data_IF_610821549681
#
_entry.id   IF_610821549681
#
_cell.length_a   1.000
_cell.length_b   1.000
_cell.length_c   1.000
_cell.angle_alpha   90.00
_cell.angle_beta   90.00
_cell.angle_gamma   90.00
#
_symmetry.space_group_name_H-M   'P 1'
#
loop_
_entity.id
_entity.type
_entity.pdbx_description
1 polymer ?
#
# COMPACT_ATOMS: atom_id res chain seq x y z
N UNK A 1 19.51 17.76 3.46
CA UNK A 1 18.28 17.50 3.36
C UNK A 1 17.39 17.79 4.50
N UNK A 2 15.75 17.91 3.98
CA UNK A 2 14.82 17.71 5.07
C UNK A 2 13.68 16.95 4.85
N UNK A 3 13.06 16.03 5.92
CA UNK A 3 11.89 14.98 5.72
C UNK A 3 10.56 16.19 5.47
N UNK A 4 9.76 15.45 5.03
CA UNK A 4 8.56 16.08 4.88
C UNK A 4 7.56 14.69 5.33
N UNK A 5 6.34 14.94 5.99
CA UNK A 5 5.61 13.55 6.21
C UNK A 5 4.02 13.83 5.37
N UNK A 6 3.82 12.93 4.37
CA UNK A 6 2.49 13.39 3.94
C UNK A 6 1.57 13.17 4.95
N UNK A 7 0.66 13.89 5.63
CA UNK A 7 -0.35 13.58 6.60
C UNK A 7 -1.58 11.94 5.85
N UNK A 8 -2.03 12.54 4.62
CA UNK A 8 -2.58 11.39 4.16
C UNK A 8 -2.08 9.52 4.34
N UNK A 9 -0.80 9.53 4.73
CA UNK A 9 -0.17 8.57 4.92
C UNK A 9 -0.54 7.82 6.30
N UNK A 10 -1.04 8.29 7.33
CA UNK A 10 -1.52 8.14 8.65
C UNK A 10 -1.72 9.62 8.96
N UNK A 11 -3.47 9.64 9.35
CA UNK A 11 -3.94 10.59 9.78
C UNK A 11 -4.17 10.82 11.54
N UNK A 12 -3.69 9.76 11.72
CA UNK A 12 -4.04 9.50 13.47
C UNK A 12 -2.99 10.80 14.00
N UNK A 13 -3.61 11.61 15.33
CA UNK A 13 -3.37 12.45 15.71
C UNK A 13 -1.84 11.99 16.38
N UNK A 14 -2.28 11.19 16.83
CA UNK A 14 -0.35 10.64 17.90
C UNK A 14 0.40 10.81 17.19
N UNK A 15 0.25 10.08 15.67
CA UNK A 15 1.48 10.03 14.21
C UNK A 15 2.28 11.04 13.97
N UNK A 16 0.80 12.08 14.01
CA UNK A 16 1.46 13.45 13.59
C UNK A 16 2.06 14.17 14.26
N UNK A 17 1.64 14.25 15.56
CA UNK A 17 1.80 14.97 16.93
C UNK A 17 3.71 14.13 17.02
N UNK A 18 3.74 12.90 17.32
CA UNK A 18 4.89 12.26 17.28
C UNK A 18 6.02 12.67 16.38
N UNK A 19 5.72 12.18 15.13
CA UNK A 19 6.62 13.11 13.68
C UNK A 19 6.73 14.30 13.94
N UNK A 20 6.16 15.35 14.49
CA UNK A 20 6.57 16.46 14.68
C UNK A 20 7.47 16.73 15.48
N UNK A 21 7.00 16.39 16.85
CA UNK A 21 7.69 16.38 18.06
C UNK A 21 9.63 15.78 17.69
N UNK A 22 9.46 14.53 17.71
CA UNK A 22 10.86 13.99 17.28
C UNK A 22 11.50 14.18 16.03
N UNK A 23 10.90 14.70 14.93
CA UNK A 23 11.53 15.45 14.08
C UNK A 23 11.68 16.84 14.02
N UNK A 24 11.22 17.58 15.16
CA UNK A 24 11.63 18.61 15.64
C UNK A 24 13.14 19.23 15.21
N UNK A 25 14.08 18.57 16.08
CA UNK A 25 15.56 18.87 15.55
C UNK A 25 15.88 18.84 14.41
N UNK A 26 15.65 17.63 13.25
CA UNK A 26 15.90 17.77 11.95
C UNK A 26 14.98 18.23 10.77
N UNK A 27 14.32 19.86 11.64
CA UNK A 27 13.27 20.17 10.78
C UNK A 27 12.65 19.59 9.82
N UNK A 28 12.03 18.48 10.42
CA UNK A 28 11.02 17.88 9.89
C UNK A 28 9.45 18.53 9.54
N UNK A 29 9.47 18.34 8.28
CA UNK A 29 8.04 19.02 8.15
C UNK A 29 6.74 18.28 7.84
N UNK A 30 5.75 18.82 7.04
CA UNK A 30 4.32 18.05 6.92
C UNK A 30 3.71 18.13 5.42
N UNK A 31 3.36 17.15 4.90
CA UNK A 31 2.66 17.78 3.40
C UNK A 31 0.98 17.12 3.64
N UNK A 32 0.18 18.08 2.93
CA UNK A 32 -1.09 18.16 2.86
C UNK A 32 -1.77 18.57 1.62
N UNK A 33 -2.74 17.41 1.35
CA UNK A 33 -3.44 17.24 0.04
C UNK A 33 -4.99 18.09 0.20
N UNK A 34 -4.86 18.25 1.23
CA UNK A 34 -6.80 18.38 1.60
C UNK A 34 -6.59 19.86 2.69
N UNK A 35 -7.53 21.00 2.49
CA UNK A 35 -7.97 21.84 3.38
C UNK A 35 -8.27 20.96 5.19
N UNK A 36 -8.67 20.07 5.02
CA UNK A 36 -8.69 19.19 6.79
C UNK A 36 -7.06 19.24 7.39
N UNK A 37 -6.29 17.98 6.67
CA UNK A 37 -5.08 18.14 6.50
C UNK A 37 -4.51 19.05 6.64
N UNK A 38 -4.47 20.56 5.64
CA UNK A 38 -3.61 21.50 5.97
C UNK A 38 -3.97 22.63 7.23
N UNK A 39 -5.06 22.33 7.81
CA UNK A 39 -5.03 22.48 8.89
C UNK A 39 -4.97 22.03 10.45
N UNK A 40 -4.64 20.84 9.82
CA UNK A 40 -4.07 19.95 10.89
C UNK A 40 -2.55 19.67 11.12
N UNK A 41 -1.98 20.35 9.44
CA UNK A 41 -0.77 20.41 9.70
C UNK A 41 -0.28 22.10 9.90
N UNK A 42 -0.59 22.63 10.32
CA UNK A 42 -0.66 24.02 10.58
C UNK A 42 -0.40 24.20 11.98
N UNK A 43 -1.55 23.35 12.48
CA UNK A 43 -2.03 23.38 14.01
C UNK A 43 -0.76 22.93 14.58
N UNK A 44 -0.27 21.25 14.08
CA UNK A 44 0.83 20.60 14.54
C UNK A 44 2.16 21.61 14.21
N UNK A 45 2.45 22.19 13.03
CA UNK A 45 3.82 23.32 12.73
C UNK A 45 3.95 24.04 13.73
N UNK A 46 2.75 24.65 14.36
CA UNK A 46 2.65 25.72 15.32
C UNK A 46 3.67 25.34 16.69
N UNK A 47 3.36 24.30 17.03
CA UNK A 47 4.58 23.08 17.91
C UNK A 47 5.66 22.21 17.54
N UNK A 48 5.97 22.83 16.04
CA UNK A 48 7.06 22.09 15.56
C UNK A 48 8.63 23.17 15.14
N UNK A 49 9.56 22.70 14.37
CA UNK A 49 10.84 23.82 14.03
C UNK A 49 10.30 24.84 13.10
N UNK A 50 10.05 25.74 13.54
CA UNK A 50 9.79 27.15 13.24
C UNK A 50 10.62 26.81 11.42
N UNK A 51 11.70 26.30 11.05
CA UNK A 51 12.34 25.98 9.86
C UNK A 51 11.19 24.88 9.27
N UNK A 52 10.57 24.24 9.75
CA UNK A 52 9.83 22.81 9.17
C UNK A 52 9.46 23.47 7.82
N UNK A 53 9.15 22.72 6.71
CA UNK A 53 8.51 22.94 5.48
C UNK A 53 6.90 22.52 5.59
N UNK A 54 5.98 23.44 5.48
CA UNK A 54 4.66 22.33 5.32
C UNK A 54 3.96 22.87 3.31
N UNK A 55 4.32 21.22 2.79
CA UNK A 55 4.43 21.28 1.27
C UNK A 55 3.04 21.15 1.54
N UNK A 56 2.45 21.73 0.50
CA UNK A 56 0.66 22.11 -0.14
C UNK A 56 0.44 21.52 -1.06
N UNK A 57 0.43 20.10 -0.91
CA UNK A 57 0.59 19.43 -2.53
C UNK A 57 -1.01 19.58 -2.69
N UNK A 58 -1.66 18.62 -4.18
CA UNK A 58 -2.56 17.87 -4.54
C UNK A 58 -3.42 19.32 -5.20
N UNK A 59 -4.70 18.87 -5.58
CA UNK A 59 -5.68 19.47 -6.30
C UNK A 59 -5.87 21.17 -5.21
N UNK A 60 -6.07 22.33 -5.60
CA UNK A 60 -6.19 23.32 -4.67
C UNK A 60 -7.35 24.50 -5.44
N UNK A 61 -8.20 24.42 -4.47
CA UNK A 61 -9.63 25.52 -4.73
C UNK A 61 -9.13 27.01 -4.51
N UNK A 62 -9.75 27.73 -4.38
CA UNK A 62 -9.31 29.61 -3.79
C UNK A 62 -9.28 29.60 -2.31
N UNK A 63 -10.46 28.61 -1.58
CA UNK A 63 -10.60 28.56 -0.12
C UNK A 63 -9.08 27.54 0.25
N UNK A 64 -8.24 26.73 -0.30
CA UNK A 64 -7.08 26.25 -0.04
C UNK A 64 -5.87 26.88 -0.12
N UNK A 65 -6.19 27.81 -1.20
CA UNK A 65 -5.00 28.57 -1.58
C UNK A 65 -4.89 29.94 -0.49
N UNK A 66 -5.88 30.46 -0.14
CA UNK A 66 -6.02 31.22 1.26
C UNK A 66 -5.69 30.72 2.35
N UNK A 67 -6.19 29.96 2.31
CA UNK A 67 -5.30 29.42 3.98
C UNK A 67 -4.36 29.20 3.96
N UNK A 68 -3.85 28.54 2.98
CA UNK A 68 -1.87 28.32 2.65
C UNK A 68 -1.43 29.65 2.52
N UNK A 69 -2.19 30.81 2.02
CA UNK A 69 -1.23 32.25 2.09
C UNK A 69 -1.32 32.81 3.59
N UNK A 70 -2.61 32.12 4.59
CA UNK A 70 -2.32 32.50 6.16
C UNK A 70 -1.31 31.70 6.65
N UNK A 71 -1.26 30.52 6.36
CA UNK A 71 -0.03 29.76 6.91
C UNK A 71 1.34 30.38 7.69
N UNK A 72 1.41 31.70 5.96
CA UNK A 72 2.60 32.27 5.86
C UNK A 72 2.75 33.64 6.88
N UNK A 73 1.39 34.17 7.11
CA UNK A 73 1.03 35.06 8.22
C UNK A 73 1.26 34.55 9.49
N UNK A 74 1.20 33.32 9.89
CA UNK A 74 1.31 32.28 11.08
C UNK A 74 3.06 32.04 10.94
N UNK A 75 4.19 33.01 10.08
CA UNK A 75 5.66 32.56 10.04
C UNK A 75 6.04 30.78 9.38
N UNK A 76 4.70 30.24 8.90
CA UNK A 76 4.70 28.68 8.80
C UNK A 76 5.94 28.63 6.60
N UNK A 77 6.55 27.57 7.35
CA UNK A 77 7.36 27.73 5.85
C UNK A 77 7.05 26.96 4.79
N UNK A 78 5.46 27.76 4.39
CA UNK A 78 5.06 27.15 3.44
C UNK A 78 5.20 26.87 2.23
N UNK A 79 4.93 25.96 0.87
CA UNK A 79 4.67 26.14 -0.31
C UNK A 79 3.70 25.41 -0.67
N UNK A 80 3.47 26.52 -1.64
CA UNK A 80 1.95 26.24 -2.50
C UNK A 80 2.65 25.38 -4.17
N UNK A 81 2.81 23.82 -4.12
CA UNK A 81 2.96 23.34 -5.40
C UNK A 81 1.92 22.94 -6.16
N UNK A 82 2.21 23.65 -7.50
CA UNK A 82 1.33 23.28 -8.19
C UNK A 82 1.45 22.37 -8.99
N UNK A 83 -0.12 22.01 -9.10
CA UNK A 83 -0.79 20.37 -9.91
C UNK A 83 -0.95 21.07 -11.20
N UNK A 84 -1.70 22.10 -10.86
CA UNK A 84 -2.09 22.26 -12.42
C UNK A 84 -1.64 24.13 -13.27
N UNK A 85 -1.96 24.06 -14.55
CA UNK A 85 -1.53 25.18 -14.95
C UNK A 85 -2.19 26.66 -14.12
N UNK A 86 -3.39 26.26 -14.62
CA UNK A 86 -4.54 27.06 -13.57
C UNK A 86 -4.56 27.72 -12.64
N UNK A 87 -3.85 26.94 -11.25
CA UNK A 87 -3.83 27.28 -10.29
C UNK A 87 -2.77 28.48 -9.84
N UNK A 88 -2.33 28.70 -10.91
CA UNK A 88 -0.61 29.91 -10.85
C UNK A 88 -1.45 31.36 -10.93
N UNK A 89 -2.90 31.30 -11.91
CA UNK A 89 -4.14 32.68 -11.71
C UNK A 89 -4.39 32.94 -10.35
N UNK A 90 -4.89 31.80 -10.04
CA UNK A 90 -5.05 32.10 -8.59
C UNK A 90 -4.88 32.25 -7.46
N UNK A 91 -3.62 31.37 -7.48
CA UNK A 91 -2.56 32.03 -6.34
C UNK A 91 -1.52 33.22 -6.39
N UNK A 92 -1.90 33.89 -7.95
CA UNK A 92 -1.62 35.33 -8.21
C UNK A 92 -2.50 35.92 -7.24
N UNK A 93 -4.00 36.08 -7.89
CA UNK A 93 -4.64 37.41 -7.75
C UNK A 93 -5.15 36.90 -6.22
N UNK A 94 -5.00 36.18 -5.54
CA UNK A 94 -5.45 35.63 -4.01
C UNK A 94 -4.40 36.41 -3.25
N UNK A 95 -2.57 35.85 -3.52
CA UNK A 95 -1.71 36.79 -3.09
C UNK A 95 -1.61 37.70 -2.97
N UNK A 96 -2.05 38.99 -4.40
CA UNK A 96 -2.54 40.21 -4.46
C UNK A 96 -3.45 40.87 -3.86
N UNK A 97 -4.59 39.93 -3.16
CA UNK A 97 -6.42 40.59 -2.28
C UNK A 97 -5.78 40.87 -1.06
N UNK A 98 -4.57 39.58 -0.90
CA UNK A 98 -4.50 39.44 0.63
C UNK A 98 -2.71 40.07 1.05
N UNK A 99 -2.35 40.69 0.02
CA UNK A 99 -1.06 41.13 0.57
C UNK A 99 -0.18 40.46 1.03
N UNK A 100 0.07 39.07 0.31
CA UNK A 100 0.74 38.46 0.56
C UNK A 100 1.85 37.56 -0.27
N UNK A 101 2.77 37.90 -0.38
CA UNK A 101 3.93 37.06 -1.32
C UNK A 101 4.19 35.25 -1.20
N UNK A 102 3.40 35.02 -2.30
CA UNK A 102 3.35 33.13 -2.33
C UNK A 102 5.02 32.38 -1.74
N UNK A 103 4.91 31.36 -1.32
CA UNK A 103 6.36 30.47 -1.95
C UNK A 103 5.69 29.39 -3.06
N UNK A 104 5.82 29.39 -3.89
CA UNK A 104 5.35 28.57 -5.21
C UNK A 104 6.66 27.21 -5.26
N UNK A 105 6.01 26.17 -5.77
CA UNK A 105 6.58 24.98 -6.30
C UNK A 105 5.62 24.71 -7.83
N UNK A 106 6.69 23.94 -8.45
CA UNK A 106 6.01 23.01 -9.37
C UNK A 106 6.06 21.81 -9.37
N UNK A 107 5.05 21.01 -9.49
CA UNK A 107 5.30 19.65 -9.82
C UNK A 107 5.35 19.54 -11.05
N UNK A 108 6.43 18.92 -11.54
CA UNK A 108 6.81 18.07 -12.71
C UNK A 108 6.44 16.66 -13.54
N UNK A 109 5.67 17.04 -14.19
CA UNK A 109 5.83 15.46 -15.18
C UNK A 109 7.04 15.01 -15.56
N UNK A 110 7.97 13.98 -14.85
CA UNK A 110 8.94 13.44 -15.34
C UNK A 110 8.80 12.61 -16.75
N UNK A 111 9.97 12.13 -18.06
CA UNK A 111 9.54 11.02 -18.67
C UNK A 111 9.72 9.93 -18.64
N UNK A 112 11.10 9.46 -17.53
CA UNK A 112 11.43 8.92 -16.29
C UNK A 112 9.71 7.82 -15.70
N UNK A 113 9.64 6.67 -16.35
CA UNK A 113 8.58 5.86 -16.20
C UNK A 113 8.98 4.66 -14.79
N UNK A 114 7.54 4.22 -14.43
CA UNK A 114 7.34 3.10 -13.44
C UNK A 114 6.84 2.23 -14.38
N UNK A 115 7.38 1.23 -14.10
CA UNK A 115 6.87 -0.24 -14.31
C UNK A 115 6.52 -0.75 -13.10
N UNK A 116 4.88 -1.37 -13.29
CA UNK A 116 4.27 -2.44 -12.22
C UNK A 116 2.82 -1.56 -11.80
N UNK A 117 2.18 -1.99 -10.46
CA UNK A 117 0.77 -1.90 -10.12
C UNK A 117 0.75 -0.45 -10.17
N UNK A 118 2.02 0.44 -9.78
CA UNK A 118 1.74 2.19 -9.27
C UNK A 118 2.50 2.95 -10.21
N UNK A 119 2.72 2.11 -11.93
CA UNK A 119 3.12 2.67 -12.88
C UNK A 119 2.65 3.51 -13.51
N UNK A 120 0.93 3.63 -13.34
CA UNK A 120 -0.01 4.38 -13.97
C UNK A 120 -0.13 6.15 -13.32
N UNK A 121 0.33 6.18 -12.33
CA UNK A 121 0.38 7.50 -11.69
C UNK A 121 1.78 8.25 -12.25
N UNK A 122 2.84 7.57 -12.96
CA UNK A 122 3.82 8.25 -13.18
C UNK A 122 3.94 8.09 -14.44
N UNK A 123 5.08 9.27 -15.62
CA UNK A 123 5.44 9.86 -16.66
C UNK A 123 4.71 10.33 -17.28
N UNK A 124 4.67 11.18 -18.32
CA UNK A 124 4.27 12.49 -19.14
C UNK A 124 2.18 12.02 -18.83
N UNK A 125 1.83 10.69 -18.82
CA UNK A 125 0.37 10.41 -18.91
C UNK A 125 -0.40 10.30 -17.31
N UNK A 126 0.75 10.86 -16.16
CA UNK A 126 0.27 10.81 -14.90
C UNK A 126 -0.97 11.85 -14.59
N UNK A 127 -1.73 11.52 -13.84
CA UNK A 127 -3.78 12.59 -13.41
C UNK A 127 -2.24 13.90 -13.00
N UNK A 128 -1.47 13.77 -12.39
CA UNK A 128 -0.88 15.00 -12.11
C UNK A 128 0.50 15.44 -12.23
N UNK A 129 0.52 16.81 -11.96
CA UNK A 129 1.98 17.86 -12.68
C UNK A 129 1.44 18.00 -13.99
N UNK A 130 2.56 18.82 -14.02
CA UNK A 130 3.08 19.98 -15.72
C UNK A 130 3.84 19.46 -16.15
N UNK A 131 3.57 19.34 -17.67
CA UNK A 131 4.56 18.90 -18.65
C UNK A 131 5.06 19.91 -18.79
N UNK A 132 6.74 20.18 -19.41
CA UNK A 132 7.88 21.23 -19.28
C UNK A 132 7.38 22.42 -20.30
N UNK A 133 6.27 22.01 -21.49
CA UNK A 133 5.51 22.91 -21.63
C UNK A 133 4.71 24.16 -20.87
N UNK A 134 3.92 23.43 -20.24
CA UNK A 134 3.20 23.77 -18.57
C UNK A 134 4.02 24.56 -17.56
N UNK A 135 4.80 23.75 -17.48
CA UNK A 135 5.98 24.73 -16.20
C UNK A 135 6.44 25.78 -17.12
N UNK A 136 6.79 25.89 -18.12
CA UNK A 136 7.79 27.06 -18.95
C UNK A 136 6.45 28.36 -19.26
N UNK A 137 5.11 27.66 -19.30
CA UNK A 137 4.15 28.69 -19.41
C UNK A 137 3.78 29.45 -17.61
N UNK A 138 3.79 28.49 -16.97
CA UNK A 138 4.00 28.99 -15.44
C UNK A 138 4.90 30.20 -15.30
N UNK A 139 5.96 29.63 -15.71
CA UNK A 139 7.74 30.37 -15.21
C UNK A 139 6.97 31.47 -16.16
N UNK A 140 6.23 32.14 -17.47
CA UNK A 140 5.78 33.01 -18.09
C UNK A 140 5.27 33.94 -17.13
N UNK A 141 4.27 33.62 -16.80
CA UNK A 141 3.03 34.04 -16.17
C UNK A 141 3.45 34.93 -15.09
N UNK A 142 4.26 33.63 -14.22
CA UNK A 142 4.86 34.43 -12.87
C UNK A 142 6.47 35.42 -13.17
N UNK A 143 6.89 35.46 -14.43
CA UNK A 143 7.49 36.74 -15.04
C UNK A 143 6.77 37.80 -15.13
N UNK A 144 5.90 37.83 -15.69
CA UNK A 144 4.83 38.68 -16.38
C UNK A 144 4.00 39.61 -14.98
N UNK A 145 4.17 38.65 -14.08
CA UNK A 145 3.50 39.13 -12.55
C UNK A 145 4.37 39.65 -11.23
N UNK A 146 5.34 39.92 -11.97
CA UNK A 146 6.95 40.53 -11.37
C UNK A 146 7.18 39.16 -10.21
N UNK A 147 6.93 38.05 -10.27
CA UNK A 147 6.77 36.99 -9.48
C UNK A 147 7.53 35.56 -9.37
N UNK A 148 8.43 35.62 -10.49
CA UNK A 148 9.14 34.63 -10.53
C UNK A 148 10.48 34.54 -9.42
N UNK A 149 10.30 35.43 -8.58
CA UNK A 149 11.30 34.86 -7.27
C UNK A 149 10.30 33.71 -6.31
N UNK A 150 9.48 34.43 -6.28
CA UNK A 150 8.07 33.09 -5.70
C UNK A 150 8.44 31.74 -5.77
N UNK A 151 8.72 31.14 -7.26
CA UNK A 151 8.96 29.89 -7.64
C UNK A 151 10.26 29.46 -6.56
N UNK A 152 10.25 28.90 -5.79
CA UNK A 152 12.00 28.36 -5.14
C UNK A 152 11.61 26.59 -5.17
N UNK A 153 10.34 25.80 -5.13
CA UNK A 153 10.75 24.35 -5.41
C UNK A 153 10.43 24.23 -6.73
N UNK A 154 11.10 22.39 -7.09
CA UNK A 154 10.69 21.23 -7.71
C UNK A 154 9.91 20.26 -7.05
N UNK A 155 9.11 20.00 -7.34
CA UNK A 155 8.22 19.00 -7.00
C UNK A 155 8.81 17.69 -8.09
N UNK A 156 8.53 16.46 -7.77
CA UNK A 156 8.25 15.31 -8.79
C UNK A 156 7.90 14.30 -7.47
N UNK A 157 7.08 13.25 -8.58
CA UNK A 157 6.90 12.02 -7.59
C UNK A 157 6.83 10.68 -8.83
N UNK A 158 8.13 9.81 -9.07
CA UNK A 158 8.21 8.27 -9.42
C UNK A 158 6.86 7.64 -9.52
N UNK A 159 6.43 7.47 -8.12
CA UNK A 159 5.37 6.76 -7.81
C UNK A 159 5.94 5.57 -6.27
N UNK A 160 4.83 5.25 -5.85
CA UNK A 160 4.55 4.31 -4.70
C UNK A 160 5.50 3.45 -4.83
N UNK A 161 6.38 2.68 -3.40
CA UNK A 161 6.75 1.39 -3.47
C UNK A 161 7.66 1.18 -5.05
N UNK A 162 9.07 2.12 -4.35
CA UNK A 162 10.01 2.71 -6.23
C UNK A 162 10.88 1.35 -5.80
N UNK A 163 10.81 0.52 -6.78
CA UNK A 163 11.48 -0.88 -6.93
C UNK A 163 13.08 -1.02 -7.12
N UNK A 164 13.89 0.31 -7.12
CA UNK A 164 15.02 0.23 -7.11
C UNK A 164 15.51 1.93 -7.49
N UNK A 165 16.80 1.79 -6.76
CA UNK A 165 17.54 3.21 -6.59
C UNK A 165 18.12 3.92 -8.22
N UNK A 166 18.08 2.74 -9.12
CA UNK A 166 18.61 3.33 -10.17
C UNK A 166 17.32 4.02 -10.84
N UNK A 167 16.03 3.21 -11.16
CA UNK A 167 14.94 4.57 -11.70
C UNK A 167 14.96 5.36 -10.80
N UNK A 168 15.20 5.55 -9.34
CA UNK A 168 14.49 6.91 -8.88
C UNK A 168 15.82 7.77 -8.63
N UNK A 169 17.38 7.48 -9.63
CA UNK A 169 18.33 7.84 -9.96
C UNK A 169 18.37 8.66 -11.28
N UNK A 170 17.93 7.95 -12.04
CA UNK A 170 17.65 8.37 -13.53
C UNK A 170 16.35 9.58 -13.03
N UNK A 171 14.97 9.38 -12.61
CA UNK A 171 14.19 10.56 -12.31
C UNK A 171 15.05 11.81 -11.98
N UNK A 172 15.40 11.64 -10.64
CA UNK A 172 16.20 12.51 -9.70
C UNK A 172 17.27 13.12 -10.93
N UNK A 173 17.73 12.76 -11.23
CA UNK A 173 18.83 13.00 -12.90
C UNK A 173 18.37 14.31 -13.81
N UNK A 174 16.83 13.46 -14.22
CA UNK A 174 15.94 14.58 -14.63
C UNK A 174 15.56 16.08 -14.49
N UNK A 175 15.34 15.64 -12.99
CA UNK A 175 14.24 16.67 -12.38
C UNK A 175 15.90 17.42 -11.95
N UNK A 176 17.13 17.29 -11.56
CA UNK A 176 18.11 17.78 -11.78
C UNK A 176 18.04 18.87 -12.90
N UNK A 177 17.90 17.95 -13.86
CA UNK A 177 18.18 19.54 -14.96
C UNK A 177 16.90 20.36 -14.95
N UNK A 178 15.94 19.77 -15.18
CA UNK A 178 14.59 20.74 -14.98
C UNK A 178 15.07 21.91 -13.91
N UNK A 179 15.50 21.64 -12.61
CA UNK A 179 15.62 22.47 -11.91
C UNK A 179 16.84 23.60 -11.96
N UNK A 180 17.73 22.89 -12.67
CA UNK A 180 18.75 24.07 -13.32
C UNK A 180 18.43 24.69 -14.23
N UNK A 181 17.58 24.55 -15.28
CA UNK A 181 16.80 25.18 -16.32
C UNK A 181 15.63 26.26 -15.62
N UNK A 182 15.37 25.71 -14.55
CA UNK A 182 14.59 26.89 -13.72
C UNK A 182 15.24 28.22 -12.99
N UNK A 183 16.82 28.11 -12.81
CA UNK A 183 17.78 28.92 -12.06
C UNK A 183 18.02 29.66 -13.33
N UNK A 184 18.13 28.93 -14.48
CA UNK A 184 18.78 29.88 -15.67
C UNK A 184 17.58 30.75 -16.00
N UNK A 185 16.41 30.60 -15.87
CA UNK A 185 15.52 31.26 -16.36
C UNK A 185 15.00 32.39 -15.23
N UNK A 186 15.80 32.23 -14.09
CA UNK A 186 15.70 33.18 -13.32
C UNK A 186 14.80 33.19 -12.11
N UNK A 187 14.42 31.82 -11.90
CA UNK A 187 13.19 31.60 -10.57
C UNK A 187 14.08 31.55 -9.11
N UNK A 188 14.01 31.41 -8.42
CA UNK A 188 14.86 31.74 -7.42
C UNK A 188 14.71 30.07 -6.04
N UNK A 189 14.83 29.53 -7.20
CA UNK A 189 14.92 27.93 -6.99
C UNK A 189 16.11 27.63 -5.68
N UNK A 190 15.10 26.60 -4.64
CA UNK A 190 15.94 26.12 -3.21
C UNK A 190 15.60 24.87 -3.02
N UNK A 191 14.72 24.45 -3.37
CA UNK A 191 14.61 22.77 -3.25
C UNK A 191 14.12 22.22 -4.42
N UNK A 192 14.40 20.95 -4.03
CA UNK A 192 14.33 19.62 -5.14
C UNK A 192 13.11 18.30 -3.86
N UNK A 193 12.25 18.66 -4.37
CA UNK A 193 11.21 17.55 -3.58
C UNK A 193 11.45 16.12 -4.25
N UNK A 194 11.31 14.95 -4.01
CA UNK A 194 11.84 13.79 -4.99
C UNK A 194 9.97 13.06 -4.40
N UNK A 195 9.28 13.73 -3.75
CA UNK A 195 8.06 13.31 -3.04
C UNK A 195 8.13 12.05 -2.48
N UNK A 196 7.14 11.03 -2.44
CA UNK A 196 7.39 9.51 -1.47
C UNK A 196 7.94 8.41 -2.58
N UNK A 197 7.68 7.60 -2.01
CA UNK A 197 8.03 6.36 -3.08
C UNK A 197 8.96 5.34 -2.53
N UNK A 198 9.87 5.75 -1.49
CA UNK A 198 10.82 4.88 -0.76
C UNK A 198 10.26 3.68 0.10
N UNK A 199 10.46 2.29 -0.95
CA UNK A 199 9.41 1.25 -0.52
C UNK A 199 10.15 0.56 0.93
N UNK A 200 9.55 -0.21 1.04
CA UNK A 200 8.86 -1.06 2.57
C UNK A 200 9.30 -2.36 2.09
N UNK A 201 10.32 -3.33 2.66
CA UNK A 201 10.12 -4.64 2.31
C UNK A 201 9.31 -5.75 3.56
N UNK A 202 7.73 -5.68 2.67
CA UNK A 202 6.60 -6.65 3.72
C UNK A 202 6.84 -8.12 4.05
N UNK A 203 7.70 -8.99 2.87
CA UNK A 203 7.66 -10.26 2.78
C UNK A 203 8.97 -10.78 3.18
N UNK A 204 10.05 -9.64 3.76
CA UNK A 204 11.49 -9.94 4.55
C UNK A 204 12.27 -10.58 3.07
N UNK A 205 11.79 -10.45 1.96
CA UNK A 205 12.39 -11.36 0.36
C UNK A 205 13.46 -10.53 -0.04
N UNK A 206 13.68 -9.04 0.22
CA UNK A 206 14.71 -7.97 0.01
C UNK A 206 15.13 -8.48 -1.52
N UNK A 207 13.65 -8.34 -2.56
CA UNK A 207 14.00 -8.14 -3.78
C UNK A 207 13.24 -7.27 -4.62
N UNK A 208 13.65 -7.23 -5.93
CA UNK A 208 12.59 -6.67 -6.74
C UNK A 208 11.40 -6.72 -7.68
N UNK A 209 11.47 -8.08 -7.38
CA UNK A 209 10.77 -9.33 -8.13
C UNK A 209 9.00 -8.87 -8.00
N UNK A 210 8.47 -7.94 -6.92
CA UNK A 210 7.29 -8.30 -6.56
C UNK A 210 7.10 -6.69 -5.82
N UNK A 211 5.96 -6.06 -6.06
CA UNK A 211 5.44 -5.05 -5.73
C UNK A 211 5.28 -5.18 -4.10
N UNK A 212 5.78 -6.03 -2.99
CA UNK A 212 5.46 -6.34 -1.82
C UNK A 212 7.14 -5.83 -1.04
N UNK A 213 8.14 -5.44 -2.10
CA UNK A 213 9.30 -5.68 -1.60
C UNK A 213 10.82 -5.13 -2.66
N UNK A 214 11.53 -4.12 -1.42
CA UNK A 214 12.76 -3.60 -2.08
C UNK A 214 13.96 -4.12 -1.81
N UNK A 215 15.08 -4.88 -2.72
CA UNK A 215 15.98 -5.30 -2.48
C UNK A 215 17.12 -3.75 -2.26
N UNK A 216 16.99 -2.62 -1.36
CA UNK A 216 17.84 -1.29 -1.53
C UNK A 216 17.43 -0.93 0.02
N UNK A 217 18.16 -0.12 0.80
CA UNK A 217 18.23 0.03 2.38
C UNK A 217 17.86 1.40 2.11
N UNK A 218 18.20 2.20 3.33
CA UNK A 218 18.21 3.52 3.20
C UNK A 218 19.60 4.14 3.37
N UNK A 219 20.45 3.49 3.27
CA UNK A 219 21.71 4.09 2.44
C UNK A 219 21.79 3.92 1.01
N UNK A 220 21.75 3.13 0.62
CA UNK A 220 21.45 3.27 -0.84
C UNK A 220 20.65 3.59 -1.80
N UNK A 221 19.16 4.15 -0.62
CA UNK A 221 18.21 5.25 -0.94
C UNK A 221 19.41 6.62 -0.99
N UNK A 222 19.62 6.60 -0.08
CA UNK A 222 20.70 8.24 0.42
C UNK A 222 21.43 8.31 -0.92
N UNK A 223 22.27 7.38 -1.70
CA UNK A 223 23.09 7.43 -2.35
C UNK A 223 22.52 8.07 -3.85
N UNK A 224 21.09 8.32 -4.21
CA UNK A 224 20.53 9.31 -5.12
C UNK A 224 20.99 10.66 -5.30
N UNK A 225 21.59 10.94 -3.76
CA UNK A 225 21.75 12.42 -4.02
C UNK A 225 23.48 12.79 -4.77
N UNK A 226 24.06 12.09 -5.41
CA UNK A 226 25.19 11.87 -6.07
C UNK A 226 24.51 12.46 -7.21
N UNK A 227 23.06 12.01 -8.20
CA UNK A 227 22.55 12.53 -9.03
C UNK A 227 22.38 13.60 -9.36
N UNK A 228 21.90 14.84 -8.30
CA UNK A 228 21.91 15.96 -8.32
C UNK A 228 23.21 16.64 -8.08
N UNK A 229 24.00 15.97 -7.43
CA UNK A 229 25.11 16.71 -7.38
C UNK A 229 26.04 16.46 -8.59
N UNK A 230 26.19 15.71 -9.18
CA UNK A 230 26.24 15.64 -10.80
C UNK A 230 26.13 16.70 -11.50
N UNK A 231 24.57 16.93 -11.59
CA UNK A 231 23.98 18.05 -12.68
C UNK A 231 24.58 19.37 -11.90
N UNK A 232 24.09 20.05 -10.79
CA UNK A 232 24.51 21.33 -10.09
C UNK A 232 25.78 21.57 -10.15
N UNK A 233 27.10 20.66 -10.15
CA UNK A 233 28.48 21.13 -10.13
C UNK A 233 28.26 21.22 -11.47
N UNK A 234 28.29 20.04 -12.72
CA UNK A 234 28.62 20.41 -13.82
C UNK A 234 27.62 21.57 -14.80
N UNK A 235 26.83 22.21 -14.18
CA UNK A 235 26.38 22.87 -14.17
C UNK A 235 26.17 24.59 -13.27
N UNK A 236 27.22 24.55 -12.56
CA UNK A 236 27.68 25.62 -11.61
C UNK A 236 26.52 26.13 -10.82
N UNK A 237 25.41 25.47 -10.46
CA UNK A 237 24.17 25.47 -9.91
C UNK A 237 24.24 25.59 -8.29
N UNK A 238 23.81 26.22 -7.73
CA UNK A 238 23.85 26.29 -6.34
C UNK A 238 23.01 25.07 -5.56
N UNK A 239 23.73 24.07 -4.88
CA UNK A 239 23.13 22.98 -4.39
C UNK A 239 21.77 23.38 -3.97
N UNK A 240 20.31 22.55 -3.97
CA UNK A 240 19.69 22.54 -3.43
C UNK A 240 19.07 21.76 -1.80
N UNK A 241 18.07 22.38 -1.43
CA UNK A 241 18.19 21.14 -0.30
C UNK A 241 16.92 20.17 -0.46
N UNK A 242 17.83 18.90 -0.37
CA UNK A 242 16.56 18.08 -0.90
C UNK A 242 15.53 17.64 0.10
N UNK A 243 14.28 17.80 -0.46
CA UNK A 243 13.69 17.26 0.17
C UNK A 243 12.42 15.86 -0.43
N UNK A 244 12.18 14.63 1.20
CA UNK A 244 11.39 13.17 0.86
C UNK A 244 10.12 13.84 1.31
N UNK A 245 9.09 12.59 1.12
CA UNK A 245 7.89 12.90 1.38
C UNK A 245 7.30 11.21 1.58
N UNK A 246 8.76 10.41 2.80
CA UNK A 246 8.37 9.42 2.35
C UNK A 246 7.41 8.61 3.03
N UNK A 247 6.02 8.94 3.66
CA UNK A 247 5.28 8.68 4.12
C UNK A 247 5.20 6.95 4.51
N UNK A 248 4.81 6.56 4.05
CA UNK A 248 4.29 5.32 4.40
C UNK A 248 5.63 4.03 5.00
N UNK A 249 7.03 4.72 4.27
CA UNK A 249 8.24 4.02 5.11
C UNK A 249 8.56 4.75 6.54
N UNK A 250 7.75 5.88 6.82
CA UNK A 250 7.70 6.41 8.21
C UNK A 250 7.25 5.65 9.19
N UNK A 251 5.54 5.62 8.86
CA UNK A 251 4.47 4.56 9.34
C UNK A 251 4.61 3.09 9.18
N UNK A 252 5.04 2.62 8.41
CA UNK A 252 4.73 1.06 8.18
C UNK A 252 5.12 0.23 9.46
N UNK A 253 6.44 0.85 10.15
CA UNK A 253 6.68 -0.06 11.47
C UNK A 253 5.96 0.91 12.56
N UNK A 254 5.11 1.86 12.94
CA UNK A 254 4.59 2.35 13.40
C UNK A 254 3.76 1.88 14.85
N UNK A 255 2.91 0.68 14.15
CA UNK A 255 2.29 -0.45 15.42
C UNK A 255 2.47 -1.62 15.11
N UNK A 256 1.90 -2.26 16.45
CA UNK A 256 2.12 -3.89 16.55
C UNK A 256 0.71 -4.13 16.52
N UNK A 257 -0.15 -5.36 15.91
CA UNK A 257 -1.44 -5.96 16.01
C UNK A 257 -1.10 -6.80 16.72
N UNK A 258 -1.14 -6.76 18.41
CA UNK A 258 -1.61 -8.34 19.09
C UNK A 258 -3.29 -8.74 19.33
N UNK A 259 -3.53 -9.75 18.66
CA UNK A 259 -4.89 -11.07 18.48
C UNK A 259 -4.22 -12.07 19.05
N UNK A 260 -5.48 -12.68 19.61
CA UNK A 260 -5.51 -14.44 20.23
C UNK A 260 -6.46 -14.98 19.17
N UNK A 261 -5.68 -15.95 18.65
CA UNK A 261 -6.14 -17.12 18.03
C UNK A 261 -6.92 -17.85 18.89
N UNK A 262 -8.27 -17.52 18.76
CA UNK A 262 -9.16 -18.14 19.79
C UNK A 262 -9.70 -19.72 19.48
N UNK A 263 -9.60 -20.37 18.79
CA UNK A 263 -10.47 -21.49 17.99
C UNK A 263 -9.46 -21.54 16.90
N UNK A 264 -9.46 -23.33 17.14
CA UNK A 264 -9.01 -23.67 15.67
C UNK A 264 -10.29 -24.72 14.98
N UNK A 265 -10.52 -24.31 13.81
CA UNK A 265 -12.05 -25.00 13.41
C UNK A 265 -11.02 -25.89 12.38
N UNK A 266 -10.70 -27.08 12.86
CA UNK A 266 -10.25 -28.53 12.74
C UNK A 266 -11.11 -28.80 11.25
N UNK A 267 -11.54 -29.72 9.98
CA UNK A 267 -12.19 -30.62 9.21
C UNK A 267 -12.63 -31.61 10.44
N UNK A 268 -13.73 -31.46 10.36
CA UNK A 268 -14.58 -32.62 11.06
C UNK A 268 -13.98 -34.04 10.54
N UNK A 269 -13.28 -34.30 12.14
CA UNK A 269 -12.77 -36.50 11.54
C UNK A 269 -14.17 -37.26 12.12
N UNK A 270 -14.70 -38.21 10.82
CA UNK A 270 -15.50 -39.12 11.13
C UNK A 270 -14.94 -39.94 12.55
N UNK A 271 -15.25 -39.76 13.85
CA UNK A 271 -14.50 -40.92 14.99
C UNK A 271 -15.71 -42.09 14.76
N UNK A 272 -16.63 -42.07 14.29
CA UNK A 272 -17.65 -43.08 14.63
C UNK A 272 -17.12 -44.25 13.18
N UNK A 273 -16.90 -45.71 13.53
CA UNK A 273 -16.78 -46.55 12.40
C UNK A 273 -18.08 -45.89 11.42
N UNK A 274 -17.75 -46.12 10.12
CA UNK A 274 -18.51 -46.16 8.99
C UNK A 274 -19.29 -47.60 9.07
N UNK A 275 -20.76 -47.25 9.11
CA UNK A 275 -22.12 -48.17 9.06
C UNK A 275 -22.14 -48.51 7.50
N UNK A 276 -20.96 -49.03 6.51
CA UNK A 276 -21.92 -49.41 5.56
C UNK A 276 -23.19 -49.62 5.06
N UNK A 277 -23.50 -51.06 5.74
CA UNK A 277 -24.86 -51.47 5.61
C UNK A 277 -25.66 -49.95 5.91
N UNK A 278 -25.98 -49.45 6.85
CA UNK A 278 -26.72 -48.22 7.11
C UNK A 278 -26.82 -46.91 6.02
N UNK A 279 -25.94 -46.91 5.67
CA UNK A 279 -25.48 -46.33 4.35
C UNK A 279 -26.46 -46.92 2.99
N UNK A 280 -26.27 -48.36 2.82
CA UNK A 280 -26.60 -48.53 1.80
C UNK A 280 -28.60 -48.93 2.01
N UNK A 281 -29.27 -48.52 3.27
CA UNK A 281 -30.30 -48.98 3.36
C UNK A 281 -31.40 -47.73 2.62
N UNK A 282 -30.51 -46.66 2.35
CA UNK A 282 -31.22 -45.26 2.04
C UNK A 282 -30.89 -44.98 0.70
N UNK A 283 -29.73 -46.02 0.15
CA UNK A 283 -29.48 -45.16 -1.49
C UNK A 283 -30.39 -45.82 -2.25
N UNK A 284 -30.61 -44.42 -3.35
CA UNK A 284 -30.56 -45.46 -4.91
C UNK A 284 -29.63 -46.98 -5.47
N UNK A 285 -30.72 -47.40 -6.61
CA UNK A 285 -30.08 -48.53 -6.99
C UNK A 285 -28.49 -47.87 -7.69
N UNK A 286 -28.71 -46.67 -8.55
CA UNK A 286 -27.45 -45.92 -8.66
C UNK A 286 -26.61 -45.74 -8.05
N UNK A 287 -26.96 -44.66 -6.84
CA UNK A 287 -25.82 -44.30 -5.86
C UNK A 287 -25.35 -45.87 -5.19
N UNK A 288 -26.03 -47.05 -5.23
CA UNK A 288 -25.58 -48.10 -4.95
C UNK A 288 -24.57 -48.75 -5.83
N UNK A 289 -24.53 -48.29 -7.08
CA UNK A 289 -23.41 -49.00 -8.19
C UNK A 289 -22.62 -48.22 -8.12
N UNK A 290 -22.60 -46.90 -8.11
CA UNK A 290 -21.37 -45.85 -7.15
C UNK A 290 -20.26 -45.97 -6.03
N UNK A 291 -21.27 -46.71 -5.82
CA UNK A 291 -20.29 -46.87 -4.12
C UNK A 291 -19.55 -48.88 -4.67
N UNK A 292 -20.12 -49.23 -5.38
CA UNK A 292 -19.93 -50.79 -5.89
C UNK A 292 -18.50 -50.11 -6.66
N UNK A 293 -18.47 -48.95 -7.63
CA UNK A 293 -17.30 -48.65 -8.59
C UNK A 293 -16.27 -48.34 -7.57
N UNK A 294 -16.86 -47.18 -6.44
CA UNK A 294 -15.72 -47.05 -5.41
C UNK A 294 -14.86 -48.28 -4.39
N UNK A 295 -15.90 -48.97 -4.04
CA UNK A 295 -15.21 -50.45 -3.50
C UNK A 295 -14.50 -50.92 -4.73
N UNK A 296 -14.53 -50.99 -5.58
CA UNK A 296 -13.85 -52.41 -6.99
C UNK A 296 -12.49 -51.27 -7.03
N UNK A 297 -12.65 -49.98 -7.12
CA UNK A 297 -11.44 -49.56 -7.32
C UNK A 297 -10.60 -49.27 -6.55
N UNK A 298 -10.90 -49.20 -5.06
CA UNK A 298 -9.93 -49.20 -3.84
C UNK A 298 -9.24 -50.34 -3.70
N UNK A 299 -9.75 -51.56 -4.18
CA UNK A 299 -9.44 -52.78 -4.70
C UNK A 299 -8.05 -53.02 -5.65
N UNK A 300 -8.30 -52.12 -6.34
CA UNK A 300 -7.70 -52.54 -8.14
C UNK A 300 -6.24 -51.90 -8.21
N UNK A 301 -6.22 -50.66 -7.52
CA UNK A 301 -5.44 -49.17 -8.19
C UNK A 301 -5.27 -48.61 -6.64
N UNK A 302 -4.45 -47.99 -6.06
CA UNK A 302 -4.00 -46.56 -5.10
C UNK A 302 -3.95 -45.27 -5.81
N UNK A 303 -4.73 -45.37 -6.72
CA UNK A 303 -4.26 -43.95 -7.82
C UNK A 303 -5.86 -43.08 -8.35
N UNK A 304 -6.03 -41.38 -8.79
CA UNK A 304 -6.45 -40.93 -8.52
C UNK A 304 -7.99 -40.94 -9.02
N UNK A 305 -8.10 -42.26 -9.75
CA UNK A 305 -9.28 -43.23 -10.00
C UNK A 305 -10.38 -43.18 -8.29
N UNK A 306 -9.69 -43.79 -7.73
CA UNK A 306 -9.90 -43.68 -5.91
C UNK A 306 -11.33 -42.54 -5.75
N UNK A 307 -10.72 -41.35 -5.77
CA UNK A 307 -10.89 -40.31 -5.19
C UNK A 307 -12.38 -39.83 -6.58
N UNK A 308 -11.85 -39.87 -7.48
CA UNK A 308 -13.02 -39.60 -8.59
C UNK A 308 -14.65 -40.29 -8.46
N UNK A 309 -14.47 -41.94 -8.44
CA UNK A 309 -15.21 -42.66 -7.31
C UNK A 309 -16.04 -42.01 -6.02
N UNK A 310 -15.25 -42.02 -5.40
CA UNK A 310 -15.54 -41.55 -3.88
C UNK A 310 -16.56 -39.87 -4.40
N UNK A 311 -15.72 -38.82 -4.99
CA UNK A 311 -16.82 -38.11 -5.27
C UNK A 311 -17.91 -38.06 -6.10
N UNK A 312 -17.59 -38.70 -6.98
CA UNK A 312 -18.79 -39.01 -7.52
C UNK A 312 -20.20 -39.63 -7.51
N UNK A 313 -19.86 -40.72 -6.20
CA UNK A 313 -20.76 -41.47 -5.47
C UNK A 313 -20.98 -40.35 -3.99
N UNK A 314 -20.08 -39.21 -3.78
CA UNK A 314 -20.97 -38.45 -2.92
C UNK A 314 -21.99 -37.31 -3.31
N UNK A 315 -21.84 -36.75 -4.48
CA UNK A 315 -22.41 -35.88 -4.85
C UNK A 315 -23.61 -36.35 -5.47
N UNK A 316 -24.01 -37.63 -5.79
CA UNK A 316 -25.36 -38.76 -6.22
C UNK A 316 -25.85 -38.64 -4.60
N UNK A 317 -25.42 -39.14 -3.31
CA UNK A 317 -25.79 -38.87 -1.84
C UNK A 317 -26.14 -37.69 -1.31
N UNK A 318 -25.47 -36.53 -2.10
CA UNK A 318 -26.04 -35.01 -1.91
C UNK A 318 -27.18 -34.89 -2.52
N UNK A 319 -27.44 -35.70 -3.42
CA UNK A 319 -28.90 -35.07 -4.57
C UNK A 319 -29.62 -35.86 -3.50
N UNK A 320 -29.78 -37.33 -3.26
CA UNK A 320 -30.88 -37.84 -2.56
C UNK A 320 -30.99 -37.20 -1.53
N UNK A 321 -29.88 -36.71 -0.38
CA UNK A 321 -30.21 -36.15 0.65
C UNK A 321 -31.54 -34.73 -0.07
N UNK A 322 -30.83 -33.77 -0.77
CA UNK A 322 -31.79 -32.82 -1.16
C UNK A 322 -33.22 -33.28 -1.28
N UNK A 323 -33.33 -34.41 -2.15
CA UNK A 323 -34.62 -34.93 -2.46
C UNK A 323 -35.58 -34.90 -0.96
N UNK A 324 -34.94 -35.65 -0.29
CA UNK A 324 -35.43 -36.37 1.59
C UNK A 324 -35.40 -37.37 1.40
N UNK A 325 -35.01 -38.25 0.59
CA UNK A 325 -34.29 -39.95 0.15
C UNK A 325 -33.37 -39.97 1.07
N UNK A 326 -32.34 -39.88 1.43
CA UNK A 326 -31.25 -40.00 2.37
C UNK A 326 -31.17 -38.99 3.79
N UNK A 327 -31.44 -39.89 4.50
CA UNK A 327 -31.08 -39.32 6.11
C UNK A 327 -30.17 -38.28 6.50
N UNK A 328 -29.49 -37.77 7.49
CA UNK A 328 -28.37 -37.21 7.73
C UNK A 328 -27.96 -37.61 8.35
N UNK A 329 -27.78 -39.25 9.33
CA UNK A 329 -26.85 -39.50 9.92
C UNK A 329 -26.16 -40.69 8.55
N UNK A 330 -27.03 -40.77 7.49
CA UNK A 330 -26.41 -41.30 6.26
C UNK A 330 -25.69 -40.49 5.58
N UNK A 331 -26.24 -39.46 5.30
CA UNK A 331 -24.94 -38.27 4.69
C UNK A 331 -23.96 -37.90 5.57
N UNK A 332 -23.93 -37.81 6.60
CA UNK A 332 -22.50 -37.73 7.69
C UNK A 332 -21.66 -39.12 7.37
N UNK A 333 -22.31 -40.15 7.54
CA UNK A 333 -21.36 -41.25 7.01
C UNK A 333 -20.68 -41.13 6.13
N UNK A 334 -21.37 -40.78 5.01
CA UNK A 334 -20.84 -40.29 3.18
C UNK A 334 -19.46 -39.62 3.56
N UNK A 335 -20.00 -38.33 4.02
CA UNK A 335 -19.13 -37.15 4.24
C UNK A 335 -17.70 -37.97 5.03
N UNK A 336 -17.64 -38.88 6.16
CA UNK A 336 -16.87 -39.85 6.94
C UNK A 336 -16.01 -41.06 6.03
N UNK A 337 -16.70 -41.23 4.81
CA UNK A 337 -15.87 -42.49 3.87
C UNK A 337 -15.38 -41.54 2.80
N UNK A 338 -15.67 -40.37 2.43
CA UNK A 338 -14.60 -39.25 1.43
C UNK A 338 -13.63 -38.52 2.63
N UNK A 339 -13.87 -38.30 3.61
CA UNK A 339 -12.85 -38.10 4.26
C UNK A 339 -11.88 -39.27 4.51
N UNK A 340 -12.40 -40.37 4.76
CA UNK A 340 -10.67 -41.57 4.94
C UNK A 340 -10.48 -41.71 3.09
N UNK A 341 -11.15 -41.38 2.84
CA UNK A 341 -10.52 -41.51 1.20
C UNK A 341 -9.65 -40.77 0.81
N UNK A 342 -9.80 -39.80 1.24
CA UNK A 342 -8.81 -38.45 0.58
C UNK A 342 -7.51 -38.72 1.88
N UNK A 343 -8.00 -39.32 3.24
CA UNK A 343 -6.41 -39.44 3.77
C UNK A 343 -5.72 -40.73 3.27
N UNK A 344 -6.41 -41.87 2.98
CA UNK A 344 -6.07 -42.87 2.25
C UNK A 344 -5.04 -42.32 0.99
N UNK A 345 -5.10 -42.09 0.36
CA UNK A 345 -4.43 -41.26 -0.81
C UNK A 345 -3.15 -40.56 -0.98
N UNK A 346 -3.45 -39.85 0.25
CA UNK A 346 -2.51 -38.66 0.77
C UNK A 346 -2.49 -37.44 0.48
N UNK A 347 -3.80 -37.42 -0.12
CA UNK A 347 -4.06 -35.92 -0.62
C UNK A 347 -4.54 -34.98 0.26
N UNK A 348 -4.57 -35.30 1.26
CA UNK A 348 -5.56 -34.76 2.59
C UNK A 348 -3.91 -33.61 2.90
N UNK A 349 -3.72 -32.18 2.38
CA UNK A 349 -2.96 -31.49 3.08
C UNK A 349 -3.64 -30.33 4.06
N UNK A 350 -4.19 -30.25 5.29
CA UNK A 350 -5.70 -29.89 6.10
C UNK A 350 -4.46 -28.25 6.69
N UNK A 351 -5.39 -27.40 5.93
CA UNK A 351 -5.13 -25.88 5.58
C UNK A 351 -6.13 -25.51 6.98
N UNK A 352 -5.58 -25.19 7.95
CA UNK A 352 -6.05 -25.24 9.45
C UNK A 352 -6.92 -23.74 9.35
N UNK A 353 -7.83 -23.71 9.59
CA UNK A 353 -8.72 -21.85 10.26
C UNK A 353 -8.89 -21.62 11.53
N UNK A 354 -7.76 -20.98 12.01
CA UNK A 354 -8.36 -20.05 13.14
C UNK A 354 -8.34 -19.07 12.99
N UNK A 355 -9.60 -19.09 14.25
CA UNK A 355 -10.73 -17.65 14.27
C UNK A 355 -10.00 -16.53 15.18
N UNK A 356 -10.11 -15.74 15.25
CA UNK A 356 -8.77 -14.60 15.62
C UNK A 356 -9.52 -13.60 16.34
N UNK A 357 -9.03 -12.95 17.60
CA UNK A 357 -9.87 -11.77 17.69
C UNK A 357 -9.47 -10.48 17.33
N UNK A 358 -9.34 -10.42 16.07
CA UNK A 358 -9.16 -9.24 15.43
C UNK A 358 -10.78 -8.73 14.25
N UNK A 359 -10.26 -7.50 13.92
CA UNK A 359 -11.14 -7.61 12.65
C UNK A 359 -10.61 -7.16 11.54
N UNK A 360 -10.24 -7.64 10.02
CA UNK A 360 -9.77 -7.85 9.33
C UNK A 360 -9.77 -6.21 8.53
N UNK A 361 -11.08 -5.67 8.41
CA UNK A 361 -11.92 -4.18 8.06
C UNK A 361 -11.51 -3.29 8.76
N UNK A 362 -11.26 -3.63 10.38
CA UNK A 362 -10.90 -2.18 10.91
C UNK A 362 -9.18 -1.58 11.63
N UNK A 363 -8.98 -3.32 11.33
CA UNK A 363 -7.64 -3.41 12.24
C UNK A 363 -6.42 -3.07 10.41
N UNK A 364 -6.56 -4.06 9.82
CA UNK A 364 -5.53 -4.26 8.32
C UNK A 364 -6.46 -3.96 7.03
N UNK A 365 -7.36 -2.92 6.84
CA UNK A 365 -8.07 -2.71 5.71
C UNK A 365 -7.11 -2.72 4.52
N UNK A 366 -6.19 -2.24 4.29
CA UNK A 366 -5.20 -2.95 3.42
C UNK A 366 -4.84 -3.97 2.85
N UNK A 367 -5.29 -5.34 3.89
CA UNK A 367 -4.98 -6.37 3.37
C UNK A 367 -6.17 -6.81 2.51
N UNK A 368 -6.99 -6.16 3.37
CA UNK A 368 -8.30 -6.79 2.17
C UNK A 368 -8.81 -5.65 1.20
N UNK A 369 -8.40 -4.36 1.06
CA UNK A 369 -8.95 -3.51 -0.11
C UNK A 369 -8.04 -3.58 -1.07
N UNK A 370 -6.49 -3.90 -1.10
CA UNK A 370 -5.38 -3.60 -1.82
C UNK A 370 -4.36 -5.37 -1.86
N UNK A 371 -5.14 -6.29 -0.97
CA UNK A 371 -4.14 -7.45 -0.96
C UNK A 371 -2.88 -7.34 -0.43
N UNK A 372 -2.36 -6.16 0.73
CA UNK A 372 -1.41 -5.56 1.35
C UNK A 372 -0.74 -6.71 1.75
N UNK A 373 0.02 -7.13 1.90
CA UNK A 373 1.18 -8.39 2.64
C UNK A 373 1.47 -7.81 4.38
N UNK A 374 1.18 -8.04 5.23
CA UNK A 374 1.55 -7.89 6.18
C UNK A 374 2.65 -9.06 7.06
N UNK A 375 3.92 -8.64 7.64
CA UNK A 375 4.30 -9.71 8.59
C UNK A 375 3.45 -10.16 9.71
N UNK A 376 3.43 -11.40 9.61
CA UNK A 376 2.42 -12.04 10.96
C UNK A 376 3.33 -13.33 11.44
N UNK A 377 3.58 -13.29 12.84
CA UNK A 377 4.38 -14.44 13.33
C UNK A 377 3.37 -14.55 15.04
N UNK A 378 3.44 -15.95 15.46
CA UNK A 378 3.40 -16.09 16.81
C UNK A 378 4.28 -15.50 17.76
N UNK A 379 3.32 -15.37 18.88
CA UNK A 379 4.64 -14.49 20.14
C UNK A 379 5.38 -15.95 20.80
N UNK A 380 4.85 -17.29 20.35
CA UNK A 380 5.45 -18.17 21.28
C UNK A 380 5.65 -18.83 19.82
N UNK A 381 7.08 -20.12 20.48
CA UNK A 381 7.52 -21.39 19.59
C UNK A 381 8.11 -20.41 18.21
N UNK A 382 8.99 -19.16 18.00
CA UNK A 382 9.54 -18.43 17.38
C UNK A 382 10.72 -19.16 17.21
N UNK A 383 11.41 -19.73 17.90
CA UNK A 383 12.65 -20.77 17.14
C UNK A 383 11.84 -22.18 16.45
N UNK A 384 10.78 -22.89 16.15
CA UNK A 384 10.33 -23.61 15.39
C UNK A 384 9.68 -23.59 14.25
N UNK A 385 10.13 -24.40 12.96
CA UNK A 385 9.40 -23.83 12.08
C UNK A 385 7.81 -24.43 12.14
N UNK A 386 7.20 -23.24 10.75
CA UNK A 386 5.88 -23.71 10.65
C UNK A 386 5.81 -25.26 10.75
N UNK A 387 5.05 -26.02 10.78
CA UNK A 387 4.67 -27.70 10.64
C UNK A 387 3.26 -27.89 9.46
N UNK A 388 2.22 -26.88 10.00
CA UNK A 388 0.81 -26.54 9.08
C UNK A 388 1.02 -25.76 8.50
N UNK A 389 -0.12 -25.65 7.31
CA UNK A 389 -0.95 -24.35 6.61
C UNK A 389 -1.85 -24.01 7.21
N UNK A 390 -1.86 -22.44 7.52
CA UNK A 390 -3.42 -22.06 8.23
C UNK A 390 -3.76 -20.92 7.57
N UNK A 391 -5.29 -20.70 8.35
CA UNK A 391 -6.00 -19.64 7.44
C UNK A 391 -6.40 -18.60 8.84
N UNK A 392 -5.81 -17.70 8.88
CA UNK A 392 -6.39 -16.72 9.90
C UNK A 392 -8.34 -16.20 9.56
N UNK A 393 -9.18 -16.44 10.27
CA UNK A 393 -10.22 -16.00 10.28
C UNK A 393 -10.60 -15.39 11.33
N UNK A 394 -11.21 -13.66 10.67
CA UNK A 394 -11.83 -13.19 11.71
C UNK A 394 -12.89 -13.58 12.10
N UNK A 395 -13.32 -12.94 13.31
CA UNK A 395 -14.66 -13.27 14.14
C UNK A 395 -16.19 -12.70 13.04
N UNK A 396 -15.71 -11.93 12.11
CA UNK A 396 -17.16 -11.65 11.10
C UNK A 396 -17.60 -12.62 10.44
N UNK A 397 -19.19 -12.67 10.06
CA UNK A 397 -19.64 -13.53 9.17
C UNK A 397 -19.17 -13.22 7.97
N UNK A 398 -18.03 -12.17 7.64
CA UNK A 398 -17.93 -12.29 5.92
C UNK A 398 -16.50 -12.69 5.36
N UNK A 399 -17.05 -14.11 4.61
CA UNK A 399 -16.00 -14.07 4.00
C UNK A 399 -14.32 -13.51 3.74
N UNK A 400 -14.63 -12.62 3.22
CA UNK A 400 -13.20 -11.89 3.48
C UNK A 400 -12.68 -11.10 4.53
N UNK A 401 -12.90 -11.52 5.52
CA UNK A 401 -12.22 -10.88 6.69
C UNK A 401 -11.26 -12.24 7.12
N UNK A 402 -10.39 -12.74 6.75
CA UNK A 402 -9.07 -13.67 6.40
C UNK A 402 -8.26 -13.52 5.84
N UNK A 403 -7.14 -13.74 6.42
CA UNK A 403 -5.80 -14.03 6.30
C UNK A 403 -5.20 -15.27 5.84
N UNK A 404 -5.00 -15.33 4.38
CA UNK A 404 -4.50 -16.39 3.85
C UNK A 404 -3.23 -16.16 2.88
N UNK A 405 -2.58 -15.39 3.05
CA UNK A 405 -1.27 -14.63 2.91
C UNK A 405 -0.65 -14.34 3.71
N UNK A 406 0.82 -14.10 3.18
CA UNK A 406 1.60 -14.41 5.05
C UNK A 406 2.78 -13.96 4.30
#
# INVERSE_FOLDING_TARGET
YQGVYPVKSNQDRFVVEDIVKFGSSFRFGLEAGSKPELLLAMSCLCKGNPEALLVCNGFKDAEYISLALLARKLALKHVIVLEQEEEVDMVIDISQKLSVRPVIGVRAKLRTKHSGHFGSTSGEKGKFGLTTTQVLRVVKKLQDSGMLDCLQLLHFHIGSQIPSTALLSDGVGEAAQIYSELVRLGARMKVVDFGGGLGIDYNGSKSGDSDLSVPYGLQEYAHVVNAIRFVCDRKSVKHPVICSESGRAIVSHHSILIFEAICLTAPATHNEPINIPFIMEGLSEDACADYWNLRDTAMRTGDGAFWFYADQWKQRCVEQFKEGTLGIEQLASVDGLCEWVLKAIGASDPVHTYNINLSVFTSIPDLWGIDQLFPIVPIHKLDQRPGARGILSDLTCDSDGKINKF
#
